data_IF_335950688876
#
_entry.id   IF_335950688876
#
_cell.length_a   1.000
_cell.length_b   1.000
_cell.length_c   1.000
_cell.angle_alpha   90.00
_cell.angle_beta   90.00
_cell.angle_gamma   90.00
#
_symmetry.space_group_name_H-M   'P 1'
#
loop_
_entity.id
_entity.type
_entity.pdbx_description
1 polymer ?
#
# COMPACT_ATOMS: atom_id res chain seq x y z
N UNK A 1 -0.40 -1.42 -18.16
CA UNK A 1 -1.42 -0.23 -17.79
C UNK A 1 -2.20 -0.67 -16.48
N UNK A 2 -3.56 -1.69 -16.58
CA UNK A 2 -4.48 -1.69 -15.84
C UNK A 2 -3.86 -2.20 -13.92
N UNK A 3 -2.78 -2.87 -14.23
CA UNK A 3 -1.79 -3.19 -12.71
C UNK A 3 -1.67 -2.48 -12.40
N UNK A 4 -0.54 -0.97 -13.25
CA UNK A 4 0.02 -0.13 -12.22
C UNK A 4 -1.35 0.78 -11.91
N UNK A 5 -2.82 1.01 -12.66
CA UNK A 5 -4.19 1.69 -12.08
C UNK A 5 -4.21 1.45 -10.70
N UNK A 6 -4.72 -0.31 -10.55
CA UNK A 6 -5.07 -0.76 -9.39
C UNK A 6 -4.10 -0.68 -8.34
N UNK A 7 -2.87 -1.03 -8.60
CA UNK A 7 -2.01 -0.41 -7.42
C UNK A 7 -2.38 0.89 -6.83
N UNK A 8 -2.57 2.08 -7.86
CA UNK A 8 -2.67 3.82 -7.34
C UNK A 8 -4.04 3.71 -6.54
N UNK A 9 -5.09 2.83 -7.03
CA UNK A 9 -6.19 3.28 -6.84
C UNK A 9 -6.09 2.54 -5.17
N UNK A 10 -5.61 1.38 -5.19
CA UNK A 10 -5.36 0.95 -3.52
C UNK A 10 -4.71 1.63 -2.58
N UNK A 11 -3.83 2.52 -3.09
CA UNK A 11 -2.90 3.03 -2.32
C UNK A 11 -3.87 4.31 -1.76
N UNK A 12 -4.21 4.58 -2.68
CA UNK A 12 -5.09 5.67 -2.69
C UNK A 12 -6.44 5.40 -1.69
N UNK A 13 -6.63 4.35 -1.77
CA UNK A 13 -8.25 3.77 -0.75
C UNK A 13 -7.64 3.99 0.94
N UNK A 14 -6.25 2.85 0.92
CA UNK A 14 -5.34 2.92 2.51
C UNK A 14 -5.15 4.35 3.06
N UNK A 15 -4.80 5.17 1.88
CA UNK A 15 -4.10 6.61 2.60
C UNK A 15 -5.71 7.23 2.67
N UNK A 16 -6.33 7.29 2.67
CA UNK A 16 -8.21 7.95 2.72
C UNK A 16 -8.31 7.27 4.04
N UNK A 17 -8.67 6.22 4.13
CA UNK A 17 -9.24 5.34 4.76
C UNK A 17 -8.13 5.16 6.69
N UNK A 18 -6.15 5.66 5.98
CA UNK A 18 -5.75 5.85 7.01
C UNK A 18 -5.75 7.00 7.78
N UNK A 19 -6.50 8.54 7.10
CA UNK A 19 -6.04 9.58 7.37
C UNK A 19 -7.89 10.09 8.07
N UNK A 20 -8.78 9.44 7.54
CA UNK A 20 -10.31 9.36 8.35
C UNK A 20 -10.42 8.62 9.67
N UNK A 21 -9.29 7.74 10.04
CA UNK A 21 -9.35 6.54 11.05
C UNK A 21 -8.21 7.15 11.76
N UNK A 22 -7.83 7.80 11.64
CA UNK A 22 -6.28 8.38 12.32
C UNK A 22 -6.51 10.04 12.75
N UNK A 23 -6.95 9.90 14.10
CA UNK A 23 -7.04 11.64 14.69
C UNK A 23 -5.81 12.23 13.96
N UNK A 24 -5.26 13.25 13.59
CA UNK A 24 -4.15 14.01 13.84
C UNK A 24 -3.00 14.04 14.81
N UNK A 25 -3.82 13.91 16.45
CA UNK A 25 -2.91 13.40 17.29
C UNK A 25 -2.27 12.17 17.62
N UNK A 26 -2.61 10.98 16.96
CA UNK A 26 -1.84 9.31 16.50
C UNK A 26 -1.45 9.78 15.14
N UNK A 27 -1.21 10.28 14.30
CA UNK A 27 -0.26 10.13 13.35
C UNK A 27 1.02 9.87 13.74
N UNK A 28 0.81 8.24 13.12
CA UNK A 28 2.86 7.55 13.84
C UNK A 28 2.80 7.55 12.10
N UNK A 29 4.12 8.20 11.97
CA UNK A 29 4.89 7.94 10.82
C UNK A 29 5.13 6.23 10.58
N UNK A 30 5.63 5.76 11.38
CA UNK A 30 5.47 3.98 11.09
C UNK A 30 4.48 3.73 10.59
N UNK A 31 2.77 4.48 11.07
CA UNK A 31 2.19 3.50 10.57
C UNK A 31 1.77 4.05 9.33
N UNK A 32 2.21 5.20 8.90
CA UNK A 32 2.00 5.42 7.70
C UNK A 32 2.50 4.71 6.71
N UNK A 33 3.82 4.40 6.87
CA UNK A 33 4.97 3.64 6.21
C UNK A 33 4.21 1.66 5.46
N UNK A 34 3.85 2.09 6.88
CA UNK A 34 2.94 0.42 6.85
C UNK A 34 2.34 -0.04 5.53
N UNK A 35 1.51 1.24 5.02
CA UNK A 35 0.97 1.30 3.24
C UNK A 35 1.31 0.98 2.81
N UNK A 36 3.16 2.02 2.32
CA UNK A 36 4.08 1.57 1.16
C UNK A 36 4.34 -0.06 1.39
N UNK A 37 4.84 -0.46 2.35
CA UNK A 37 5.63 -1.28 2.86
C UNK A 37 4.83 -2.69 2.26
N UNK A 38 3.68 -2.63 2.57
CA UNK A 38 2.62 -3.88 2.14
C UNK A 38 2.31 -3.88 0.82
N UNK A 39 2.57 -2.99 0.07
CA UNK A 39 2.33 -2.83 -1.52
C UNK A 39 3.36 -3.26 -1.55
N UNK A 40 4.72 -2.78 -1.80
CA UNK A 40 6.25 -2.88 -1.85
C UNK A 40 6.53 -4.48 -1.47
N UNK A 41 5.72 -5.12 -0.52
CA UNK A 41 5.83 -6.56 -0.49
C UNK A 41 4.80 -7.39 -1.32
N UNK A 42 3.86 -7.16 -1.24
CA UNK A 42 2.90 -7.56 -2.41
C UNK A 42 3.56 -7.71 -3.66
N UNK A 43 3.68 -6.95 -4.15
CA UNK A 43 4.46 -5.67 -5.53
C UNK A 43 5.61 -7.54 -5.48
N UNK A 44 6.58 -7.71 -4.40
CA UNK A 44 7.70 -8.19 -4.20
C UNK A 44 7.49 -9.69 -4.44
N UNK A 45 6.51 -10.06 -3.81
CA UNK A 45 5.78 -11.49 -3.84
C UNK A 45 5.41 -12.16 -5.18
N UNK A 46 4.89 -11.38 -5.54
CA UNK A 46 4.02 -10.74 -7.28
C UNK A 46 5.50 -11.07 -8.26
N UNK A 47 6.19 -10.75 -8.22
CA UNK A 47 7.68 -10.52 -8.79
C UNK A 47 8.37 -11.71 -8.47
N UNK A 48 8.37 -12.36 -7.51
CA UNK A 48 8.97 -13.48 -7.63
C UNK A 48 8.31 -14.87 -7.58
N UNK A 49 6.88 -14.69 -7.95
CA UNK A 49 5.94 -15.89 -8.17
C UNK A 49 5.41 -15.95 -9.62
N UNK A 50 5.84 -14.77 -10.19
CA UNK A 50 6.13 -14.75 -11.55
C UNK A 50 7.28 -14.92 -12.50
N UNK A 51 8.43 -15.12 -11.54
CA UNK A 51 10.18 -15.50 -11.89
C UNK A 51 9.81 -17.07 -12.01
N UNK A 52 8.57 -17.51 -11.30
CA UNK A 52 8.49 -19.36 -11.83
C UNK A 52 8.20 -19.90 -12.14
N UNK A 53 7.55 -19.36 -13.82
CA UNK A 53 6.88 -20.02 -14.67
C UNK A 53 7.27 -19.66 -16.19
#
# INVERSE_FOLDING_TARGET
MKEKIFTLVLALIFLTVYITHTSVENLSLLKLLFIPIIFFLAYLVDRKLGQDT
#
